data_IF_666803357799
#
_entry.id   IF_666803357799
#
_cell.length_a   1.000
_cell.length_b   1.000
_cell.length_c   1.000
_cell.angle_alpha   90.00
_cell.angle_beta   90.00
_cell.angle_gamma   90.00
#
_symmetry.space_group_name_H-M   'P 1'
#
loop_
_entity.id
_entity.type
_entity.pdbx_description
1 polymer ?
#
# COMPACT_ATOMS: atom_id res chain seq x y z
N UNK A 1 -28.52 80.27 -39.76
CA UNK A 1 -27.66 79.75 -40.70
C UNK A 1 -27.20 77.84 -40.22
N UNK A 2 -27.70 77.53 -40.89
CA UNK A 2 -27.40 75.31 -40.70
C UNK A 2 -26.10 75.44 -41.38
N UNK A 3 -24.92 74.92 -41.03
CA UNK A 3 -24.06 74.17 -41.47
C UNK A 3 -24.08 72.95 -42.10
N UNK A 4 -24.71 72.33 -43.10
CA UNK A 4 -24.48 70.93 -43.22
C UNK A 4 -22.94 70.26 -43.44
N UNK A 5 -22.60 69.11 -43.18
CA UNK A 5 -21.57 68.92 -43.20
C UNK A 5 -21.68 67.36 -44.10
N UNK A 6 -21.15 67.81 -45.01
CA UNK A 6 -20.71 66.67 -46.36
C UNK A 6 -20.13 65.79 -45.46
N UNK A 7 -20.56 64.44 -45.53
CA UNK A 7 -19.68 63.23 -45.31
C UNK A 7 -18.58 63.08 -46.68
N UNK A 8 -17.54 62.21 -46.60
CA UNK A 8 -16.88 62.01 -47.93
C UNK A 8 -16.99 60.78 -47.84
N UNK A 9 -17.58 60.56 -48.82
CA UNK A 9 -17.57 58.61 -49.27
C UNK A 9 -16.32 58.72 -49.35
N UNK A 10 -15.64 57.79 -48.60
CA UNK A 10 -14.39 57.22 -49.33
C UNK A 10 -14.39 55.81 -50.25
N UNK A 11 -13.90 56.37 -50.87
CA UNK A 11 -13.85 55.22 -52.30
C UNK A 11 -12.90 53.80 -51.82
N UNK A 12 -14.07 52.78 -51.25
CA UNK A 12 -13.26 51.48 -51.25
C UNK A 12 -12.95 50.95 -52.67
N UNK A 13 -11.19 50.75 -52.41
CA UNK A 13 -10.88 49.82 -53.58
C UNK A 13 -10.94 48.79 -53.90
N UNK A 14 -11.47 48.10 -54.50
CA UNK A 14 -11.79 46.92 -54.51
C UNK A 14 -10.22 46.03 -54.72
N UNK A 15 -10.71 44.85 -53.92
CA UNK A 15 -8.86 43.86 -53.55
C UNK A 15 -8.72 43.17 -54.96
N UNK A 16 -7.56 43.31 -54.83
CA UNK A 16 -7.02 42.63 -56.08
C UNK A 16 -7.06 40.86 -56.40
N UNK A 17 -7.73 40.08 -57.11
CA UNK A 17 -7.27 38.50 -57.27
C UNK A 17 -6.24 38.21 -56.94
N UNK A 18 -5.31 38.80 -57.36
CA UNK A 18 -4.01 38.39 -56.21
C UNK A 18 -3.45 38.63 -54.79
N UNK A 19 -4.48 39.87 -54.15
CA UNK A 19 -4.37 40.25 -53.15
C UNK A 19 -4.98 39.01 -52.42
N UNK A 20 -6.17 38.75 -52.36
CA UNK A 20 -7.28 37.50 -52.39
C UNK A 20 -6.35 36.24 -52.20
N UNK A 21 -5.50 35.62 -53.19
CA UNK A 21 -4.90 34.23 -53.27
C UNK A 21 -3.94 34.76 -52.39
N UNK A 22 -3.25 35.41 -52.40
CA UNK A 22 -1.61 35.38 -51.22
C UNK A 22 -2.85 35.42 -49.37
N UNK A 23 -3.53 36.09 -49.55
CA UNK A 23 -4.36 36.48 -48.41
C UNK A 23 -4.87 34.84 -47.72
N UNK A 24 -5.65 34.50 -48.71
CA UNK A 24 -5.96 32.85 -48.13
C UNK A 24 -4.57 31.69 -48.46
N UNK A 25 -3.57 31.91 -49.19
CA UNK A 25 -2.77 30.91 -48.68
C UNK A 25 -1.49 31.43 -47.58
N UNK A 26 -1.79 32.65 -47.23
CA UNK A 26 -0.76 33.09 -45.53
C UNK A 26 -1.68 32.32 -44.50
N UNK A 27 -2.99 32.24 -44.79
CA UNK A 27 -4.21 32.03 -43.81
C UNK A 27 -4.70 30.95 -43.34
N UNK A 28 -3.86 30.10 -45.14
CA UNK A 28 -3.95 28.72 -44.57
C UNK A 28 -2.94 28.32 -43.82
N UNK A 29 -1.73 28.64 -43.99
CA UNK A 29 -0.34 28.22 -43.62
C UNK A 29 -0.51 28.23 -42.14
N UNK A 30 -1.11 29.78 -41.60
CA UNK A 30 -1.43 30.11 -40.44
C UNK A 30 -2.48 28.79 -39.34
N UNK A 31 -3.61 28.51 -40.13
CA UNK A 31 -4.50 27.65 -39.58
C UNK A 31 -4.06 26.13 -39.63
N UNK A 32 -2.89 25.55 -40.06
CA UNK A 32 -2.15 24.65 -40.47
C UNK A 32 -1.49 24.39 -39.03
N UNK A 33 -0.89 25.61 -38.74
CA UNK A 33 -0.11 26.37 -37.81
C UNK A 33 -0.37 25.75 -36.20
N UNK A 34 -1.95 26.39 -36.44
CA UNK A 34 -2.80 26.67 -35.09
C UNK A 34 -3.37 25.28 -34.91
N UNK A 35 -3.86 24.36 -35.69
CA UNK A 35 -3.49 23.33 -35.64
C UNK A 35 -2.60 22.53 -34.94
N UNK A 36 -1.84 22.24 -35.68
CA UNK A 36 -0.37 21.32 -34.96
C UNK A 36 -0.42 21.59 -33.80
N UNK A 37 0.25 23.01 -33.45
CA UNK A 37 0.05 23.62 -32.02
C UNK A 37 -0.86 22.94 -30.67
N UNK A 38 -2.42 22.96 -31.50
CA UNK A 38 -3.43 23.13 -31.21
C UNK A 38 -2.86 21.27 -30.32
N UNK A 39 -3.43 20.34 -31.34
CA UNK A 39 -2.91 18.95 -31.52
C UNK A 39 -1.84 18.48 -30.44
N UNK A 40 -0.19 19.00 -30.67
CA UNK A 40 0.47 18.79 -29.69
C UNK A 40 0.27 19.41 -28.55
N UNK A 41 -0.35 20.38 -28.11
CA UNK A 41 -0.77 21.14 -26.61
C UNK A 41 -2.09 19.54 -26.38
N UNK A 42 -2.97 19.18 -27.31
CA UNK A 42 -3.38 18.41 -26.66
C UNK A 42 -2.90 16.80 -26.28
N UNK A 43 -2.06 16.48 -26.76
CA UNK A 43 -1.04 15.36 -26.28
C UNK A 43 0.05 15.49 -25.59
N UNK A 44 0.59 16.72 -25.09
CA UNK A 44 0.71 16.97 -23.81
C UNK A 44 -0.06 17.12 -23.11
N UNK A 45 -0.72 17.17 -22.70
CA UNK A 45 -1.74 17.58 -21.63
C UNK A 45 -2.17 15.95 -21.45
N UNK A 46 -3.07 15.09 -22.31
CA UNK A 46 -2.98 13.68 -22.17
C UNK A 46 -2.15 12.99 -21.53
N UNK A 47 -0.76 12.66 -22.20
CA UNK A 47 0.50 12.47 -21.31
C UNK A 47 1.06 13.09 -20.04
N UNK A 48 0.94 14.12 -19.52
CA UNK A 48 0.73 14.65 -18.19
C UNK A 48 -0.01 14.32 -17.49
N UNK A 49 -1.45 14.16 -17.95
CA UNK A 49 -2.36 13.85 -16.81
C UNK A 49 -2.18 11.91 -16.55
N UNK A 50 -2.15 11.47 -17.66
CA UNK A 50 -1.34 10.31 -17.59
C UNK A 50 -0.53 9.49 -16.23
N UNK A 51 0.69 10.76 -16.47
CA UNK A 51 1.59 10.61 -15.53
C UNK A 51 1.61 10.74 -14.29
N UNK A 52 0.63 12.05 -13.95
CA UNK A 52 0.30 11.79 -12.75
C UNK A 52 -0.55 10.91 -12.06
N UNK A 53 -1.51 10.87 -12.70
CA UNK A 53 -2.60 9.16 -11.99
C UNK A 53 -1.29 8.42 -11.99
N UNK A 54 -0.47 7.89 -12.21
CA UNK A 54 0.12 6.68 -11.91
C UNK A 54 0.93 7.21 -11.23
N UNK A 55 1.53 8.09 -10.73
CA UNK A 55 2.04 8.93 -9.51
C UNK A 55 0.99 9.05 -8.32
N UNK A 56 0.27 9.44 -8.50
CA UNK A 56 -1.01 9.31 -7.60
C UNK A 56 -1.12 7.82 -6.90
N UNK A 57 -1.44 6.85 -7.68
CA UNK A 57 -1.56 5.69 -7.51
C UNK A 57 -0.80 5.25 -6.72
N UNK A 58 0.50 4.88 -7.41
CA UNK A 58 1.59 4.91 -6.70
C UNK A 58 1.89 5.59 -5.04
N UNK A 59 1.71 6.87 -5.10
CA UNK A 59 2.04 7.22 -3.55
C UNK A 59 0.73 6.85 -2.59
N UNK A 60 -0.63 7.02 -3.23
CA UNK A 60 -1.62 6.10 -2.21
C UNK A 60 -1.26 5.09 -1.66
N UNK A 61 -1.21 3.99 -2.83
CA UNK A 61 -0.35 2.40 -2.02
C UNK A 61 0.73 2.28 -1.68
N UNK A 62 1.69 3.17 -1.72
CA UNK A 62 2.68 3.47 -1.03
C UNK A 62 2.78 3.63 0.62
N UNK A 63 1.79 4.68 0.50
CA UNK A 63 1.54 5.47 1.90
C UNK A 63 1.20 4.73 2.47
N UNK A 64 -0.11 3.77 1.43
CA UNK A 64 -0.95 2.85 2.96
C UNK A 64 -0.51 1.70 3.48
N UNK A 65 0.25 0.73 2.78
CA UNK A 65 1.44 0.29 3.04
C UNK A 65 2.39 0.25 3.90
N UNK A 66 3.02 1.81 3.91
CA UNK A 66 4.18 2.59 4.85
C UNK A 66 3.68 2.77 6.16
N UNK A 67 1.89 2.74 5.96
CA UNK A 67 1.32 3.56 7.48
C UNK A 67 1.34 1.93 8.42
N UNK A 68 1.30 0.81 7.74
CA UNK A 68 0.80 -0.27 8.24
C UNK A 68 2.20 -0.62 9.30
N UNK A 69 3.46 -0.66 7.86
CA UNK A 69 4.76 -0.76 8.42
C UNK A 69 5.09 -0.19 9.50
N UNK A 70 5.11 1.04 9.92
CA UNK A 70 5.70 2.26 10.58
C UNK A 70 5.26 1.60 11.70
N UNK A 71 3.93 1.22 12.23
CA UNK A 71 3.29 0.52 13.31
C UNK A 71 3.64 -0.88 13.97
N UNK A 72 4.10 -1.31 12.74
CA UNK A 72 4.69 -3.33 13.25
C UNK A 72 4.88 -3.08 14.61
N UNK A 73 5.17 -4.41 14.92
CA UNK A 73 5.63 -4.27 16.52
C UNK A 73 4.87 -3.23 17.46
N UNK A 74 4.27 -2.57 17.46
CA UNK A 74 3.23 -1.72 18.61
C UNK A 74 1.86 -2.70 19.11
N UNK A 75 2.33 -2.97 19.80
CA UNK A 75 1.19 -3.85 20.75
C UNK A 75 0.13 -2.71 22.01
N UNK A 76 -0.03 -1.91 21.98
CA UNK A 76 -0.28 -0.57 22.41
C UNK A 76 0.65 0.39 23.48
N UNK A 77 0.90 -0.67 24.49
CA UNK A 77 1.95 0.08 25.43
C UNK A 77 3.58 -0.50 25.05
N UNK A 78 3.17 -1.56 24.79
CA UNK A 78 4.34 -2.44 24.21
C UNK A 78 4.74 -2.59 23.03
N UNK A 79 5.71 -3.16 22.92
CA UNK A 79 6.41 -3.44 21.26
C UNK A 79 7.06 -5.20 21.20
N UNK A 80 6.92 -6.03 22.42
CA UNK A 80 7.35 -6.98 22.53
C UNK A 80 6.30 -8.39 22.12
N UNK A 81 5.73 -8.52 20.70
CA UNK A 81 5.07 -9.70 20.47
C UNK A 81 4.94 -11.47 21.49
N UNK A 82 6.30 -11.34 21.86
CA UNK A 82 6.50 -12.33 22.79
C UNK A 82 5.66 -12.49 24.04
N UNK A 83 5.82 -11.00 24.34
CA UNK A 83 5.30 -10.78 25.77
C UNK A 83 3.65 -10.61 26.04
N UNK A 84 3.15 -11.04 24.90
CA UNK A 84 1.81 -10.97 24.50
C UNK A 84 1.08 -12.53 24.32
N UNK A 85 -0.18 -12.96 26.20
CA UNK A 85 -0.79 -13.70 26.25
C UNK A 85 -1.54 -14.22 24.91
N UNK A 86 -2.23 -15.47 24.63
CA UNK A 86 -2.46 -15.92 23.53
C UNK A 86 -1.73 -15.71 21.90
N UNK A 87 -1.03 -15.35 21.83
CA UNK A 87 -0.06 -15.52 20.61
C UNK A 87 0.23 -16.80 20.25
N UNK A 88 0.03 -17.07 18.97
CA UNK A 88 0.62 -18.71 18.40
C UNK A 88 2.31 -17.99 17.63
N UNK A 89 2.80 -19.17 18.02
CA UNK A 89 4.02 -19.27 17.31
C UNK A 89 3.85 -19.98 15.92
N UNK A 90 4.37 -20.18 14.91
CA UNK A 90 4.56 -20.69 14.05
C UNK A 90 4.52 -22.02 14.12
N UNK A 91 3.04 -22.83 13.75
CA UNK A 91 3.52 -24.76 14.20
C UNK A 91 3.07 -25.04 15.58
N UNK A 92 2.54 -24.25 16.08
CA UNK A 92 1.54 -23.93 17.55
C UNK A 92 -0.08 -23.90 17.50
N UNK A 93 -0.52 -25.09 17.85
CA UNK A 93 -2.42 -24.46 18.33
C UNK A 93 -2.22 -23.20 18.71
N UNK A 94 -2.93 -22.34 18.96
CA UNK A 94 -3.70 -21.53 19.40
C UNK A 94 -4.16 -21.62 20.85
N UNK A 95 -3.03 -21.33 21.74
CA UNK A 95 -3.14 -22.12 23.28
C UNK A 95 -4.71 -21.41 24.23
N UNK A 96 -4.98 -20.57 23.99
CA UNK A 96 -6.32 -19.47 24.54
C UNK A 96 -7.08 -19.77 23.45
N UNK A 97 -7.78 -20.87 22.84
CA UNK A 97 -8.78 -21.46 21.84
C UNK A 97 -9.18 -20.18 21.09
N UNK A 98 -8.88 -19.08 21.09
CA UNK A 98 -9.30 -17.62 20.20
C UNK A 98 -9.64 -17.99 19.32
N UNK A 99 -10.27 -18.01 17.71
CA UNK A 99 -10.16 -18.44 16.58
C UNK A 99 -10.88 -17.46 15.62
N UNK A 100 -10.53 -17.33 14.33
CA UNK A 100 -10.66 -16.73 13.18
C UNK A 100 -11.57 -17.64 12.67
N UNK A 101 -12.69 -17.69 12.67
CA UNK A 101 -13.78 -18.43 11.82
C UNK A 101 -13.19 -18.49 10.04
N UNK A 102 -13.57 -19.66 9.54
CA UNK A 102 -13.64 -19.73 8.22
C UNK A 102 -13.97 -18.95 7.12
N UNK A 103 -13.78 -18.09 6.32
CA UNK A 103 -12.35 -18.82 5.46
C UNK A 103 -11.13 -17.81 6.23
N UNK A 104 -10.35 -18.85 7.02
CA UNK A 104 -8.75 -17.94 7.78
C UNK A 104 -7.86 -17.93 6.60
N UNK A 105 -6.93 -17.08 6.83
CA UNK A 105 -5.66 -17.20 5.93
C UNK A 105 -4.40 -17.97 6.28
N UNK A 106 -5.06 -18.88 7.58
CA UNK A 106 -3.73 -19.70 8.12
C UNK A 106 -4.38 -19.83 9.91
N UNK A 107 -3.49 -20.68 10.41
CA UNK A 107 -4.06 -20.96 11.87
C UNK A 107 -3.27 -20.18 12.51
N UNK A 108 -2.31 -19.53 12.42
CA UNK A 108 -1.90 -18.62 13.16
C UNK A 108 -1.50 -16.97 12.90
N UNK A 109 -2.19 -16.93 11.63
CA UNK A 109 -2.48 -15.74 10.63
C UNK A 109 -2.23 -14.00 11.71
N UNK A 110 -3.55 -14.40 12.01
CA UNK A 110 -3.96 -13.29 13.24
C UNK A 110 -3.16 -13.32 14.28
N UNK A 111 -2.59 -14.37 14.81
CA UNK A 111 -1.76 -14.51 16.27
C UNK A 111 -0.66 -14.98 16.88
N UNK A 112 0.33 -14.97 15.06
CA UNK A 112 2.19 -14.63 15.20
C UNK A 112 2.54 -13.55 15.51
N UNK A 113 2.21 -12.69 16.56
CA UNK A 113 2.70 -11.41 17.00
C UNK A 113 4.15 -11.40 17.37
N UNK A 114 4.91 -12.63 16.95
CA UNK A 114 6.31 -12.74 17.25
C UNK A 114 6.74 -12.50 15.88
N UNK A 115 6.67 -12.58 15.52
CA UNK A 115 6.42 -12.11 13.50
C UNK A 115 5.57 -10.67 13.07
N UNK A 116 5.77 -9.59 13.52
CA UNK A 116 4.85 -8.00 13.44
C UNK A 116 4.79 -8.32 11.67
N UNK A 117 5.66 -8.48 11.02
CA UNK A 117 5.73 -8.57 9.52
C UNK A 117 6.30 -9.90 9.18
N UNK A 118 6.01 -10.31 8.45
CA UNK A 118 6.16 -11.65 7.60
C UNK A 118 5.50 -11.51 5.87
N UNK A 119 5.64 -12.61 5.04
CA UNK A 119 5.35 -13.00 3.69
C UNK A 119 5.66 -13.77 3.22
N UNK A 120 5.51 -13.66 1.82
CA UNK A 120 5.99 -15.14 0.82
C UNK A 120 7.08 -13.92 -0.32
N UNK A 121 7.93 -14.82 -0.63
CA UNK A 121 8.17 -14.18 -1.90
C UNK A 121 8.45 -14.86 -2.88
N UNK A 122 8.01 -13.98 -3.92
CA UNK A 122 7.22 -13.91 -5.71
C UNK A 122 5.74 -15.00 -5.80
N UNK A 123 5.59 -15.25 -4.33
CA UNK A 123 4.51 -16.38 -4.43
C UNK A 123 2.61 -16.03 -3.31
N UNK A 124 1.90 -16.29 -3.54
CA UNK A 124 1.00 -16.15 -2.87
C UNK A 124 0.62 -17.32 -1.58
N UNK A 125 0.95 -17.59 -0.67
CA UNK A 125 1.31 -18.54 0.00
C UNK A 125 0.15 -18.61 0.74
N UNK A 126 -0.99 -18.05 1.22
CA UNK A 126 -1.89 -17.79 2.50
C UNK A 126 -2.99 -18.48 2.10
N UNK A 127 -3.48 -19.18 3.14
CA UNK A 127 -4.49 -20.33 3.04
C UNK A 127 -6.06 -19.61 2.52
N UNK A 128 -6.18 -18.67 2.65
CA UNK A 128 -6.99 -17.88 1.88
C UNK A 128 -7.15 -17.57 0.92
N UNK A 129 -8.27 -17.71 -0.59
CA UNK A 129 -7.51 -17.59 -1.65
C UNK A 129 -8.21 -16.19 -2.20
N UNK A 130 -7.03 -16.03 -2.98
CA UNK A 130 -6.72 -14.55 -3.11
C UNK A 130 -8.08 -14.32 -4.57
N UNK A 131 -8.61 -12.82 -3.89
CA UNK A 131 -9.85 -12.64 -4.86
C UNK A 131 -9.06 -12.10 -6.15
N UNK A 132 -9.91 -12.17 -7.29
CA UNK A 132 -9.62 -12.08 -8.49
C UNK A 132 -8.19 -12.92 -8.97
N UNK A 133 -7.39 -13.64 -8.19
CA UNK A 133 -6.22 -14.49 -7.96
C UNK A 133 -5.29 -13.63 -7.51
N UNK A 134 -4.41 -14.79 -7.48
CA UNK A 134 -2.38 -13.65 -7.36
C UNK A 134 -1.74 -13.48 -8.19
N UNK A 135 -1.35 -12.18 -8.65
CA UNK A 135 -0.09 -12.38 -9.30
C UNK A 135 0.83 -12.62 -9.39
N UNK A 136 1.56 -13.45 -9.73
CA UNK A 136 2.59 -14.26 -10.63
C UNK A 136 4.03 -13.18 -10.26
N UNK A 137 5.33 -13.84 -9.21
CA UNK A 137 6.40 -13.04 -9.15
C UNK A 137 5.76 -11.89 -8.56
N UNK A 138 5.35 -11.55 -7.13
CA UNK A 138 4.70 -10.46 -6.22
C UNK A 138 4.59 -10.98 -5.26
N UNK A 139 5.49 -9.93 -4.33
CA UNK A 139 5.69 -10.81 -2.94
C UNK A 139 4.11 -10.43 -2.10
N UNK A 140 3.73 -11.24 -1.15
CA UNK A 140 2.80 -11.31 -0.08
C UNK A 140 3.46 -10.53 0.82
N UNK A 141 3.00 -9.34 2.10
CA UNK A 141 3.71 -8.45 2.79
C UNK A 141 2.18 -8.58 3.83
N UNK A 142 2.43 -9.18 5.06
CA UNK A 142 1.55 -9.31 6.14
C UNK A 142 2.10 -8.50 7.42
N UNK A 143 2.08 -7.47 7.81
CA UNK A 143 1.93 -6.45 8.72
C UNK A 143 0.81 -6.92 9.90
N UNK A 144 1.68 -6.94 11.25
CA UNK A 144 0.70 -7.11 12.73
C UNK A 144 0.82 -6.10 13.54
N UNK A 145 -0.11 -5.17 14.06
CA UNK A 145 -0.12 -4.36 15.07
C UNK A 145 -1.15 -4.07 15.51
N UNK A 146 -1.34 -3.33 16.86
CA UNK A 146 -2.38 -3.08 17.41
C UNK A 146 -2.86 -1.47 16.87
N UNK A 147 -3.65 -1.02 17.28
CA UNK A 147 -4.19 0.40 17.15
C UNK A 147 -3.80 1.93 17.83
N UNK A 148 -3.50 2.44 17.14
CA UNK A 148 -2.91 3.69 17.38
C UNK A 148 -2.94 4.47 19.13
N UNK A 149 -4.49 4.46 18.88
CA UNK A 149 -6.04 4.57 20.23
C UNK A 149 -6.45 3.45 20.96
N UNK A 150 -6.02 3.79 22.43
CA UNK A 150 -7.11 2.66 23.17
C UNK A 150 -8.32 3.01 22.85
N UNK A 151 -9.18 2.28 22.73
CA UNK A 151 -10.54 1.70 22.46
C UNK A 151 -11.45 0.73 23.81
N UNK A 152 -12.49 0.62 23.76
CA UNK A 152 -13.62 -0.03 24.55
C UNK A 152 -13.62 -1.50 24.49
N UNK A 153 -13.17 -2.14 25.48
CA UNK A 153 -13.56 -3.74 24.65
C UNK A 153 -14.54 -3.92 24.14
N UNK A 154 -14.87 -5.21 23.12
CA UNK A 154 -15.66 -5.16 22.08
C UNK A 154 -15.96 -6.83 22.03
N UNK A 155 -17.20 -7.21 22.28
CA UNK A 155 -17.69 -8.59 21.92
C UNK A 155 -17.20 -8.80 20.87
N UNK A 156 -16.31 -9.84 19.95
CA UNK A 156 -16.25 -10.97 19.19
C UNK A 156 -14.73 -9.85 18.14
N UNK A 157 -14.57 -8.90 19.04
CA UNK A 157 -13.46 -8.34 17.98
C UNK A 157 -12.27 -8.90 18.33
N UNK A 158 -11.15 -8.95 17.95
CA UNK A 158 -9.59 -9.32 18.40
C UNK A 158 -9.07 -8.25 19.02
N UNK A 159 -8.92 -8.08 20.20
CA UNK A 159 -8.15 -7.15 21.30
C UNK A 159 -6.90 -7.60 21.78
N UNK A 160 -6.08 -6.51 21.88
CA UNK A 160 -4.85 -6.76 23.24
C UNK A 160 -5.02 -5.81 24.39
N UNK A 161 -5.02 -5.87 25.28
CA UNK A 161 -5.17 -5.78 26.45
C UNK A 161 -3.44 -5.67 26.93
N UNK A 162 -3.05 -4.26 27.23
CA UNK A 162 -1.40 -4.25 27.30
C UNK A 162 -1.13 -3.04 28.55
N UNK A 163 0.07 -3.51 28.86
CA UNK A 163 1.04 -2.72 30.25
C UNK A 163 2.08 -2.53 29.44
N UNK A 164 3.03 -1.52 29.63
CA UNK A 164 4.45 -1.96 28.93
C UNK A 164 5.10 -3.35 29.29
N UNK A 165 5.34 -4.33 30.15
CA UNK A 165 5.72 -5.60 30.41
C UNK A 165 5.29 -6.88 29.50
N UNK A 166 3.58 -6.36 29.96
CA UNK A 166 3.02 -7.75 29.26
C UNK A 166 1.89 -7.43 28.55
N UNK A 167 1.03 -8.23 27.96
CA UNK A 167 -0.20 -8.08 27.32
C UNK A 167 -0.95 -9.55 27.31
N UNK A 168 -2.39 -9.13 26.68
CA UNK A 168 -3.46 -10.70 26.60
C UNK A 168 -4.13 -10.34 25.47
N UNK A 169 -4.20 -11.12 24.72
CA UNK A 169 -5.39 -11.21 23.34
C UNK A 169 -6.44 -11.48 23.82
N UNK A 170 -7.66 -11.08 23.43
CA UNK A 170 -9.33 -11.33 24.04
C UNK A 170 -10.25 -11.28 22.41
N UNK A 171 -11.14 -11.45 22.98
CA UNK A 171 -12.75 -11.30 22.09
C UNK A 171 -13.60 -10.90 22.98
N UNK A 172 -13.68 -10.46 24.32
CA UNK A 172 -14.93 -10.56 25.18
C UNK A 172 -14.90 -9.27 25.34
N UNK A 173 -16.46 -8.59 25.76
CA UNK A 173 -16.43 -6.92 25.97
C UNK A 173 -16.09 -6.49 27.27
N UNK A 174 -15.30 -7.18 27.92
CA UNK A 174 -15.08 -7.07 29.33
C UNK A 174 -13.46 -7.29 28.90
N UNK A 175 -12.29 -6.51 29.75
CA UNK A 175 -11.28 -6.43 30.30
C UNK A 175 -10.71 -7.49 30.94
N UNK A 176 -9.21 -8.26 30.22
CA UNK A 176 -9.31 -9.88 31.18
C UNK A 176 -8.80 -9.47 32.34
N UNK A 177 -8.88 -10.06 33.64
CA UNK A 177 -8.85 -10.22 34.84
C UNK A 177 -7.35 -9.96 35.17
N UNK A 178 -6.51 -10.41 34.28
CA UNK A 178 -5.16 -10.43 34.85
C UNK A 178 -5.01 -8.68 35.08
N UNK A 179 -5.53 -7.99 34.80
CA UNK A 179 -5.82 -6.18 34.15
C UNK A 179 -6.10 -5.31 34.94
N UNK A 180 -6.71 -6.19 36.07
CA UNK A 180 -7.66 -5.58 36.90
C UNK A 180 -7.40 -5.25 38.28
N UNK A 181 -7.50 -4.22 38.60
CA UNK A 181 -8.07 -2.94 38.75
C UNK A 181 -7.30 -2.12 37.60
N UNK A 182 -7.93 -1.45 36.82
CA UNK A 182 -7.40 -0.64 35.91
C UNK A 182 -6.88 0.74 36.93
N UNK A 183 -5.60 0.79 37.31
CA UNK A 183 -5.30 2.28 38.12
C UNK A 183 -5.06 3.27 37.39
N UNK A 184 -4.89 4.65 37.75
CA UNK A 184 -4.15 5.44 36.80
C UNK A 184 -3.13 6.20 37.70
N UNK A 185 -1.95 6.22 36.76
CA UNK A 185 -1.13 6.71 37.49
C UNK A 185 -1.37 8.39 38.29
N UNK A 186 -1.17 8.23 39.70
CA UNK A 186 -0.74 9.54 40.53
C UNK A 186 -0.73 10.75 39.98
N UNK A 187 0.58 10.84 39.18
CA UNK A 187 1.13 12.26 38.20
C UNK A 187 0.66 12.14 37.07
N UNK A 188 0.38 11.49 36.50
CA UNK A 188 0.73 11.92 34.98
C UNK A 188 -1.07 11.23 34.67
N UNK A 189 -2.13 10.76 35.07
CA UNK A 189 -3.72 10.88 35.01
C UNK A 189 -3.39 9.49 34.23
N UNK A 190 -2.36 9.17 33.59
CA UNK A 190 -2.43 7.68 32.47
C UNK A 190 -2.65 6.46 33.29
N UNK A 191 -3.69 5.90 32.41
CA UNK A 191 -4.30 4.26 32.87
C UNK A 191 -3.22 3.32 32.90
N UNK A 192 -2.68 2.27 34.07
CA UNK A 192 -1.92 0.92 34.28
C UNK A 192 -1.69 0.23 33.07
N UNK A 193 -2.98 -0.10 32.35
CA UNK A 193 -2.84 -0.65 30.63
C UNK A 193 -3.88 -0.24 29.89
N UNK A 194 -4.44 -0.63 28.77
CA UNK A 194 -4.83 -0.05 27.49
C UNK A 194 -5.33 -1.11 26.72
N UNK A 195 -6.71 -0.97 26.37
CA UNK A 195 -6.81 -2.28 25.29
C UNK A 195 -7.23 -1.70 23.94
N UNK A 196 -6.19 -2.34 23.04
CA UNK A 196 -6.19 -1.68 21.28
C UNK A 196 -6.43 -3.01 20.09
N UNK A 197 -7.25 -2.84 19.81
CA UNK A 197 -7.97 -3.28 18.56
C UNK A 197 -6.87 -4.02 17.68
N UNK A 198 -6.34 -5.86 17.95
CA UNK A 198 -5.33 -6.13 16.94
C UNK A 198 -5.82 -5.73 15.01
N UNK A 199 -4.56 -5.48 14.63
CA UNK A 199 -4.83 -4.66 13.38
C UNK A 199 -4.23 -6.19 12.53
N UNK A 200 -4.17 -7.04 11.65
CA UNK A 200 -3.71 -7.74 10.69
C UNK A 200 -3.85 -7.38 9.48
N UNK A 201 -2.81 -6.74 8.36
CA UNK A 201 -2.92 -6.77 6.91
C UNK A 201 -2.50 -7.69 6.15
N UNK A 202 -2.54 -8.40 5.23
CA UNK A 202 -2.06 -8.55 4.18
C UNK A 202 -2.30 -8.45 2.69
N UNK A 203 -0.67 -7.80 2.30
CA UNK A 203 -1.73 -7.00 1.01
C UNK A 203 -0.98 -8.27 0.00
N UNK A 204 -1.09 -7.95 -1.20
CA UNK A 204 -0.82 -8.67 -2.70
C UNK A 204 -1.85 -8.27 -3.50
N UNK A 205 -1.05 -8.19 -4.72
CA UNK A 205 -1.34 -8.18 -6.35
C UNK A 205 -2.30 -9.18 -6.73
N UNK A 206 -3.31 -8.71 -7.42
CA UNK A 206 -4.13 -9.35 -8.33
C UNK A 206 -4.20 -8.77 -9.47
N UNK A 207 -4.25 -9.94 -10.85
CA UNK A 207 -3.96 -9.51 -11.84
C UNK A 207 -5.30 -8.79 -12.08
N UNK A 208 -6.42 -8.90 -11.51
CA UNK A 208 -7.58 -8.24 -12.02
C UNK A 208 -8.64 -7.32 -11.01
N UNK A 209 -8.52 -6.17 -11.30
CA UNK A 209 -9.51 -5.18 -10.25
C UNK A 209 -10.90 -6.10 -10.20
N UNK A 210 -11.73 -5.94 -9.55
CA UNK A 210 -13.13 -5.91 -9.08
C UNK A 210 -13.81 -4.67 -9.96
N UNK A 211 -13.29 -3.61 -9.58
CA UNK A 211 -13.70 -2.16 -10.23
C UNK A 211 -13.69 -1.83 -11.87
N UNK A 212 -12.18 -2.73 -12.47
CA UNK A 212 -12.04 -2.27 -13.85
C UNK A 212 -11.27 -3.11 -14.11
N UNK A 213 -12.00 -4.49 -14.53
CA UNK A 213 -11.63 -6.03 -14.73
C UNK A 213 -10.22 -5.93 -15.65
N UNK A 214 -9.14 -6.60 -15.83
CA UNK A 214 -8.41 -6.70 -16.77
C UNK A 214 -7.29 -5.24 -15.98
N UNK A 215 -7.74 -4.76 -14.89
CA UNK A 215 -6.58 -3.90 -14.49
C UNK A 215 -6.10 -4.75 -13.25
N UNK A 216 -4.75 -4.78 -13.30
CA UNK A 216 -4.17 -5.49 -11.89
C UNK A 216 -3.97 -4.44 -11.20
N UNK A 217 -4.43 -4.81 -9.59
CA UNK A 217 -4.64 -4.02 -8.51
C UNK A 217 -3.91 -4.51 -7.24
N UNK A 218 -3.41 -3.83 -6.18
CA UNK A 218 -3.44 -3.57 -4.67
C UNK A 218 -4.47 -4.55 -3.81
N UNK A 219 -4.41 -5.24 -3.42
CA UNK A 219 -5.45 -5.76 -2.51
C UNK A 219 -4.92 -6.21 -0.84
N UNK A 220 -6.07 -6.05 0.05
CA UNK A 220 -5.38 -6.31 1.19
C UNK A 220 -6.36 -7.16 1.99
N UNK A 221 -6.19 -8.45 2.81
CA UNK A 221 -6.63 -9.14 3.95
C UNK A 221 -6.57 -8.16 4.74
N UNK A 222 -7.54 -8.16 5.61
CA UNK A 222 -7.69 -6.90 6.48
C UNK A 222 -8.80 -8.02 7.75
N UNK A 223 -7.91 -8.56 8.95
CA UNK A 223 -8.54 -8.80 10.48
C UNK A 223 -10.26 -7.25 10.39
N UNK A 224 -11.12 -8.06 10.56
CA UNK A 224 -12.66 -7.18 10.92
C UNK A 224 -13.37 -7.89 11.95
N UNK A 225 -14.43 -7.68 12.13
CA UNK A 225 -15.29 -7.92 13.02
C UNK A 225 -16.82 -7.67 12.06
N UNK A 226 -17.74 -8.30 11.73
CA UNK A 226 -18.93 -8.55 11.65
C UNK A 226 -19.57 -9.49 12.76
N UNK A 227 -20.96 -9.51 12.85
CA UNK A 227 -22.30 -9.64 13.52
C UNK A 227 -21.14 -10.20 14.91
N UNK A 228 -20.40 -9.92 15.17
CA UNK A 228 -19.82 -9.78 16.90
C UNK A 228 -19.01 -11.27 16.47
N UNK A 229 -18.28 -11.83 15.46
CA UNK A 229 -17.44 -12.33 15.34
C UNK A 229 -16.00 -11.79 14.19
N UNK A 230 -14.79 -12.36 14.54
CA UNK A 230 -13.81 -11.81 13.65
C UNK A 230 -13.73 -12.53 12.36
N UNK A 231 -13.61 -11.87 11.84
CA UNK A 231 -13.67 -11.98 9.93
C UNK A 231 -12.21 -11.48 9.41
N UNK A 232 -12.01 -11.93 8.08
CA UNK A 232 -11.32 -11.63 7.06
C UNK A 232 -11.98 -11.36 6.01
N UNK A 233 -11.50 -9.97 5.61
CA UNK A 233 -12.35 -9.07 4.62
C UNK A 233 -11.05 -9.00 3.36
N UNK A 234 -11.26 -8.86 2.21
CA UNK A 234 -10.26 -8.43 1.24
C UNK A 234 -11.26 -7.77 0.07
N UNK A 235 -10.31 -6.51 0.46
CA UNK A 235 -10.14 -5.36 0.32
C UNK A 235 -9.79 -4.64 -1.05
N UNK A 236 -10.46 -4.04 -2.34
CA UNK A 236 -9.33 -3.71 -2.86
C UNK A 236 -8.77 -1.79 -2.58
N UNK A 237 -7.30 -1.77 -2.70
CA UNK A 237 -6.71 -0.72 -2.52
C UNK A 237 -6.23 -0.11 -3.71
N UNK A 238 -5.93 -0.30 -4.55
CA UNK A 238 -5.49 0.46 -5.34
C UNK A 238 -5.20 -0.04 -6.70
N UNK A 239 -6.48 0.37 -7.72
CA UNK A 239 -5.91 -0.67 -9.40
C UNK A 239 -4.89 0.17 -10.27
N UNK A 240 -4.25 -0.26 -10.65
CA UNK A 240 -3.10 -0.12 -11.34
C UNK A 240 -1.33 -0.39 -10.81
N UNK A 241 -1.29 -1.23 -9.85
CA UNK A 241 -0.57 -1.82 -9.29
C UNK A 241 -0.25 -3.39 -9.93
N UNK A 242 1.04 -3.68 -10.63
CA UNK A 242 1.16 -4.46 -11.25
C UNK A 242 2.06 -5.50 -10.54
N UNK A 243 2.82 -5.02 -9.48
CA UNK A 243 4.01 -5.70 -8.51
C UNK A 243 4.55 -4.90 -6.96
N UNK A 244 4.60 -5.91 -6.38
CA UNK A 244 4.85 -5.38 -5.17
C UNK A 244 6.33 -6.48 -4.81
N UNK A 245 7.14 -5.79 -4.41
CA UNK A 245 8.23 -6.70 -3.72
C UNK A 245 8.87 -6.02 -2.20
N UNK A 246 8.92 -6.38 -1.02
CA UNK A 246 9.61 -6.25 0.06
C UNK A 246 10.99 -7.07 0.18
N UNK A 247 11.96 -6.67 1.00
CA UNK A 247 13.05 -7.23 1.29
C UNK A 247 13.04 -6.62 3.18
N UNK A 248 13.55 -7.11 3.42
CA UNK A 248 13.72 -7.11 5.43
C UNK A 248 14.94 -6.81 5.59
N UNK A 249 15.64 -5.76 6.21
CA UNK A 249 16.59 -5.12 6.66
C UNK A 249 16.63 -6.00 7.78
N UNK A 250 17.29 -6.71 8.71
CA UNK A 250 17.65 -7.44 9.76
C UNK A 250 19.11 -7.24 10.52
N UNK A 251 18.75 -6.98 11.83
CA UNK A 251 19.92 -6.82 12.79
C UNK A 251 20.63 -8.35 13.36
N UNK A 252 21.31 -8.48 13.20
CA UNK A 252 21.66 -10.01 13.41
C UNK A 252 22.67 -10.23 15.09
N UNK A 253 23.46 -9.15 15.39
CA UNK A 253 24.36 -9.04 16.47
C UNK A 253 23.41 -8.01 17.19
N UNK A 254 22.25 -7.28 16.92
CA UNK A 254 21.97 -6.89 17.86
C UNK A 254 22.44 -5.64 18.54
N UNK A 255 23.17 -4.41 17.50
CA UNK A 255 23.86 -3.17 17.56
C UNK A 255 22.78 -2.28 17.12
N UNK A 256 22.28 -2.45 16.83
CA UNK A 256 20.61 -1.69 16.32
C UNK A 256 21.49 -1.04 14.74
N UNK A 257 22.00 -2.05 13.87
CA UNK A 257 21.96 -1.19 12.29
C UNK A 257 21.72 -2.70 12.09
N UNK A 258 21.68 -2.78 10.61
CA UNK A 258 21.08 -3.29 9.43
C UNK A 258 22.31 -3.80 8.87
N UNK A 259 22.42 -5.16 9.38
CA UNK A 259 23.85 -6.03 8.80
C UNK A 259 23.21 -7.16 7.08
N UNK A 260 22.40 -6.97 7.29
CA UNK A 260 21.86 -7.43 5.66
C UNK A 260 20.26 -7.44 5.42
N UNK A 261 20.06 -7.65 3.76
CA UNK A 261 18.47 -7.80 3.62
C UNK A 261 17.84 -9.03 3.30
N UNK A 262 17.03 -9.73 3.67
CA UNK A 262 16.50 -10.89 3.51
C UNK A 262 14.97 -10.73 2.66
N UNK A 263 14.49 -11.82 2.21
CA UNK A 263 13.14 -11.64 1.50
C UNK A 263 11.99 -12.24 2.54
N UNK A 264 10.83 -11.75 2.19
CA UNK A 264 10.02 -12.11 3.31
C UNK A 264 9.89 -13.41 3.10
N UNK A 265 9.37 -14.26 4.46
CA UNK A 265 9.48 -16.10 4.53
C UNK A 265 10.87 -16.35 4.88
N UNK A 266 11.98 -15.64 5.09
CA UNK A 266 13.40 -16.18 5.02
C UNK A 266 13.60 -17.02 5.90
N UNK A 267 13.84 -17.80 6.75
CA UNK A 267 14.02 -18.66 7.89
C UNK A 267 14.47 -18.43 9.02
N UNK A 268 16.03 -17.17 8.56
CA UNK A 268 16.70 -16.24 9.68
C UNK A 268 15.83 -15.89 10.28
N UNK A 269 14.99 -15.55 10.27
CA UNK A 269 14.02 -14.55 11.26
C UNK A 269 12.66 -15.43 11.98
N UNK A 270 12.28 -16.64 11.13
CA UNK A 270 10.64 -17.45 11.54
C UNK A 270 11.96 -18.41 12.64
N UNK A 271 10.91 -18.02 13.99
CA UNK A 271 11.72 -18.87 15.26
C UNK A 271 11.22 -20.58 14.86
N UNK A 272 9.80 -20.68 13.84
CA UNK A 272 10.06 -22.28 13.83
C UNK A 272 11.15 -23.07 12.68
N UNK A 273 11.78 -22.36 11.90
CA UNK A 273 12.96 -22.63 11.17
C UNK A 273 14.08 -23.07 11.46
N UNK A 274 15.13 -24.28 11.18
CA UNK A 274 16.16 -24.70 11.54
C UNK A 274 17.20 -23.63 11.20
N UNK A 275 17.35 -22.93 10.24
CA UNK A 275 18.26 -21.96 10.12
C UNK A 275 17.89 -20.40 11.03
N UNK A 276 16.76 -20.49 12.08
CA UNK A 276 16.59 -19.21 12.94
C UNK A 276 17.70 -18.55 14.03
N UNK A 277 17.85 -17.60 13.69
CA UNK A 277 18.86 -16.73 14.68
C UNK A 277 18.43 -16.17 16.20
N UNK A 278 18.19 -16.50 17.23
CA UNK A 278 18.04 -16.17 18.30
C UNK A 278 18.06 -14.96 18.23
N UNK A 279 17.36 -14.14 18.46
CA UNK A 279 17.19 -12.53 18.65
C UNK A 279 17.32 -11.56 17.76
N UNK A 280 17.78 -12.21 16.57
CA UNK A 280 17.50 -11.49 15.30
C UNK A 280 16.33 -10.25 15.08
N UNK A 281 16.95 -8.83 14.73
CA UNK A 281 15.76 -8.26 14.83
C UNK A 281 15.45 -7.79 13.48
N UNK A 282 14.14 -7.79 12.95
CA UNK A 282 13.75 -6.76 11.40
C UNK A 282 13.66 -5.18 11.92
N UNK A 283 14.58 -4.74 11.29
CA UNK A 283 15.16 -3.34 11.83
C UNK A 283 14.41 -2.53 10.64
N UNK A 284 14.58 -2.90 8.93
CA UNK A 284 13.35 -2.10 7.99
C UNK A 284 12.92 -2.73 7.27
N UNK A 285 12.41 -2.44 6.65
CA UNK A 285 11.68 -2.76 5.25
C UNK A 285 11.50 -2.09 3.89
N UNK A 286 12.11 -2.67 2.88
CA UNK A 286 12.67 -2.19 1.76
C UNK A 286 11.63 -2.76 0.62
N UNK A 287 10.55 -1.62 0.24
CA UNK A 287 9.59 -1.86 -0.89
C UNK A 287 9.97 -1.79 -2.51
N UNK A 288 9.51 -2.18 -2.91
CA UNK A 288 9.21 -1.69 -4.14
C UNK A 288 7.76 -1.83 -4.79
N UNK A 289 7.46 -0.85 -6.10
CA UNK A 289 6.31 -1.09 -6.08
C UNK A 289 6.04 -0.73 -7.78
N UNK A 290 5.71 -1.31 -8.60
CA UNK A 290 5.55 -0.90 -10.05
C UNK A 290 4.18 -0.87 -10.51
N UNK A 291 3.48 0.23 -10.92
CA UNK A 291 2.45 1.14 -10.96
C UNK A 291 2.45 1.15 -12.56
N UNK A 292 1.26 0.58 -13.26
CA UNK A 292 0.88 1.14 -14.59
C UNK A 292 -0.27 2.46 -14.34
N UNK A 293 -0.46 2.60 -15.85
CA UNK A 293 -1.50 3.34 -15.77
C UNK A 293 -2.94 2.09 -15.96
N UNK A 294 -4.24 3.06 -16.14
CA UNK A 294 -5.34 1.96 -15.67
C UNK A 294 -5.69 1.87 -17.73
N UNK A 295 -5.54 3.14 -18.03
CA UNK A 295 -5.18 2.52 -20.06
C UNK A 295 -4.14 2.90 -20.78
N UNK A 296 -4.12 2.58 -22.10
CA UNK A 296 -2.99 2.47 -22.64
C UNK A 296 -2.99 4.10 -23.37
N UNK A 297 -2.08 4.61 -23.47
CA UNK A 297 -1.96 5.75 -24.06
C UNK A 297 -1.11 5.31 -25.70
N UNK A 298 -1.94 6.43 -26.05
CA UNK A 298 -1.52 6.59 -27.77
C UNK A 298 -0.30 6.57 -28.27
N UNK A 299 0.24 5.73 -29.07
CA UNK A 299 2.09 6.29 -29.45
C UNK A 299 3.04 5.80 -28.18
N UNK A 300 2.52 5.63 -27.53
CA UNK A 300 3.61 4.89 -26.41
C UNK A 300 3.73 3.57 -26.53
N UNK A 301 5.14 2.97 -26.88
CA UNK A 301 6.22 2.19 -26.23
C UNK A 301 6.69 2.14 -25.45
N UNK A 302 6.09 1.16 -24.27
CA UNK A 302 7.24 0.90 -22.73
C UNK A 302 8.25 -0.04 -23.23
N UNK A 303 9.37 0.61 -23.95
CA UNK A 303 10.27 -0.47 -23.63
C UNK A 303 11.36 -0.50 -22.41
N UNK A 304 11.70 0.15 -21.61
CA UNK A 304 11.57 0.01 -20.18
C UNK A 304 12.19 -1.27 -19.80
N UNK A 305 12.83 -1.37 -18.80
CA UNK A 305 13.50 -2.35 -17.96
C UNK A 305 12.77 -2.40 -16.89
N UNK A 306 12.02 -3.40 -15.65
CA UNK A 306 11.84 -2.98 -14.35
C UNK A 306 12.28 -4.14 -13.66
N UNK A 307 13.00 -3.38 -12.67
CA UNK A 307 13.37 -4.23 -11.73
C UNK A 307 12.79 -4.34 -10.31
N UNK A 308 11.96 -4.79 -9.88
CA UNK A 308 11.82 -4.07 -8.49
C UNK A 308 12.14 -5.59 -7.57
N UNK A 309 13.04 -5.03 -6.31
CA UNK A 309 13.59 -5.95 -5.39
C UNK A 309 14.31 -7.16 -5.98
N UNK A 310 13.97 -8.53 -6.12
CA UNK A 310 14.67 -9.61 -6.40
C UNK A 310 14.00 -10.00 -7.90
N UNK A 311 12.81 -9.33 -8.46
CA UNK A 311 12.57 -9.70 -9.74
C UNK A 311 12.85 -8.64 -10.66
N UNK A 312 13.59 -9.67 -12.10
CA UNK A 312 13.17 -8.68 -12.91
C UNK A 312 12.15 -8.92 -14.41
N UNK A 313 11.13 -8.19 -14.53
CA UNK A 313 10.13 -8.24 -15.44
C UNK A 313 10.41 -8.17 -16.67
N UNK A 314 11.68 -7.11 -16.94
CA UNK A 314 12.02 -7.23 -18.36
C UNK A 314 11.14 -6.18 -19.03
N UNK A 315 11.36 -6.25 -20.09
CA UNK A 315 10.42 -4.99 -21.23
C UNK A 315 9.27 -5.89 -21.65
N UNK A 316 8.57 -4.63 -20.87
CA UNK A 316 6.58 -4.81 -21.31
C UNK A 316 6.41 -4.58 -22.46
N UNK A 317 7.56 -3.80 -23.36
CA UNK A 317 6.58 -3.24 -24.97
C UNK A 317 5.47 -3.19 -25.28
N UNK A 318 4.60 -2.88 -24.30
CA UNK A 318 3.36 -2.56 -24.53
C UNK A 318 2.87 -1.04 -24.51
N UNK A 319 1.78 -0.49 -24.12
CA UNK A 319 1.39 1.20 -24.32
C UNK A 319 0.87 1.27 -23.30
N UNK A 320 1.14 0.65 -22.18
CA UNK A 320 0.61 1.33 -20.48
C UNK A 320 2.27 2.21 -19.82
N UNK A 321 1.86 3.32 -19.12
CA UNK A 321 2.86 3.52 -18.69
C UNK A 321 2.90 3.70 -17.38
N UNK A 322 4.21 3.03 -16.81
CA UNK A 322 4.34 2.47 -15.96
C UNK A 322 5.33 3.70 -14.83
N UNK A 323 5.59 3.57 -13.94
CA UNK A 323 6.30 3.87 -12.86
C UNK A 323 6.88 3.40 -11.41
N UNK A 324 8.09 2.59 -11.68
CA UNK A 324 8.68 2.07 -10.51
C UNK A 324 9.29 2.99 -9.11
N UNK A 325 8.59 2.91 -8.07
CA UNK A 325 8.85 3.64 -6.94
C UNK A 325 9.42 2.71 -5.70
N UNK A 326 10.36 2.93 -4.98
CA UNK A 326 10.73 2.31 -3.95
C UNK A 326 11.19 3.36 -3.16
N UNK A 327 10.96 2.91 -1.53
CA UNK A 327 11.08 3.21 -0.21
C UNK A 327 11.83 2.17 0.90
N UNK A 328 12.62 2.32 1.37
CA UNK A 328 12.92 2.34 2.59
C UNK A 328 12.15 2.82 4.20
N UNK A 329 11.90 2.09 5.04
CA UNK A 329 10.86 2.32 5.93
C UNK A 329 11.67 1.59 7.05
N UNK A 330 12.02 2.40 8.21
CA UNK A 330 12.89 2.20 9.52
C UNK A 330 11.29 1.94 10.82
N UNK A 331 11.49 0.62 10.91
CA UNK A 331 10.56 0.20 11.83
C UNK A 331 10.94 0.13 13.54
N UNK A 332 10.33 1.52 13.94
CA UNK A 332 10.74 2.27 15.19
C UNK A 332 10.51 1.13 16.25
N UNK A 333 9.30 0.54 16.14
CA UNK A 333 9.15 -0.36 17.14
C UNK A 333 9.70 -2.03 17.26
N UNK A 334 10.61 -2.22 16.57
CA UNK A 334 11.44 -3.68 16.53
C UNK A 334 12.86 -3.07 17.39
N UNK A 335 12.80 -2.13 17.73
CA UNK A 335 14.32 -2.12 18.40
C UNK A 335 14.36 -2.31 19.79
N UNK A 336 13.29 -2.33 20.74
CA UNK A 336 12.83 -2.57 21.86
C UNK A 336 12.98 -4.07 22.23
#
# INVERSE_FOLDING_TARGET
MMQTRAHSLRHQTGLTLVELMVALAIGSFLIIGAIQIYNQSRQAFVVNESIARVQETAQFAMDTIETDLRMASNWGRNSRGLAVEGRSLVGDANPTGLTVPAPTCGDTWAFDLGRPIDGSDNAYNLACGASGGAAGNSDVITVRRASVQPVAPELGRLQIQSTRIQGELFETDTIPAAFLPVTNNPITGVPSSGTHNLMVNSYYVSPTSTLIPGVPTLRRKTLTVRNGVPVIEDQEVAPGVESIQLQLGIDVDQDNTVDRYVNPGDDVYNPAADDYIPGVRVMTARIWLVVRGVTTEFGLRDARTYQPGNVNMGQMNDSFRRLQVSKTILLRNART
#
